data_IF_433085959788
#
_entry.id   IF_433085959788
#
_cell.length_a   1.000
_cell.length_b   1.000
_cell.length_c   1.000
_cell.angle_alpha   90.00
_cell.angle_beta   90.00
_cell.angle_gamma   90.00
#
_symmetry.space_group_name_H-M   'P 1'
#
loop_
_entity.id
_entity.type
_entity.pdbx_description
1 polymer ?
#
# COMPACT_ATOMS: atom_id res chain seq x y z
N UNK A 1 8.98 -18.39 15.70
CA UNK A 1 8.14 -16.96 16.05
C UNK A 1 8.91 -15.91 14.97
N UNK A 2 10.27 -15.83 15.41
CA UNK A 2 10.85 -14.34 14.50
C UNK A 2 10.75 -14.68 13.06
N UNK A 3 11.03 -15.85 11.94
CA UNK A 3 10.86 -16.48 10.86
C UNK A 3 9.70 -15.52 10.46
N UNK A 4 8.53 -16.34 11.46
CA UNK A 4 7.01 -15.58 10.48
C UNK A 4 6.61 -14.31 10.15
N UNK A 5 6.98 -14.38 11.66
CA UNK A 5 7.01 -12.41 11.61
C UNK A 5 7.18 -11.66 10.76
N UNK A 6 8.94 -12.18 10.53
CA UNK A 6 9.77 -11.56 8.82
C UNK A 6 8.73 -11.89 7.88
N UNK A 7 8.50 -12.86 7.76
CA UNK A 7 7.83 -13.26 6.49
C UNK A 7 6.33 -12.71 6.73
N UNK A 8 5.48 -12.05 7.61
CA UNK A 8 4.53 -11.74 7.26
C UNK A 8 4.51 -10.20 7.40
N UNK A 9 5.68 -9.55 7.54
CA UNK A 9 6.42 -8.01 7.66
C UNK A 9 6.71 -7.70 5.79
N UNK A 10 7.44 -9.30 5.13
CA UNK A 10 7.39 -8.84 4.08
C UNK A 10 6.84 -9.36 3.06
N UNK A 11 5.51 -9.93 3.07
CA UNK A 11 4.60 -10.20 2.52
C UNK A 11 3.69 -8.78 2.64
N UNK A 12 3.37 -8.11 3.92
CA UNK A 12 2.92 -6.79 3.99
C UNK A 12 3.22 -5.18 3.21
N UNK A 13 4.69 -5.63 3.22
CA UNK A 13 5.71 -4.74 2.23
C UNK A 13 5.48 -4.48 0.92
N UNK A 14 5.40 -5.81 0.27
CA UNK A 14 4.73 -6.28 -1.00
C UNK A 14 3.48 -6.01 -1.48
N UNK A 15 2.55 -6.58 -0.48
CA UNK A 15 1.49 -5.82 -0.55
C UNK A 15 0.88 -4.46 -0.82
N UNK A 16 1.63 -3.30 0.13
CA UNK A 16 1.29 -2.45 -0.22
C UNK A 16 2.00 -1.46 -1.23
N UNK A 17 3.09 -2.23 -1.88
CA UNK A 17 3.68 -1.35 -3.00
C UNK A 17 2.51 -1.78 -4.42
N UNK A 18 1.80 -3.13 -4.47
CA UNK A 18 1.37 -3.56 -5.39
C UNK A 18 0.14 -2.74 -5.12
N UNK A 19 -0.73 -2.58 -4.37
CA UNK A 19 -1.81 -1.33 -3.90
C UNK A 19 -1.62 -0.15 -4.70
N UNK A 20 -0.41 0.30 -4.21
CA UNK A 20 -0.19 2.09 -4.85
C UNK A 20 -0.07 1.41 -6.12
N UNK A 21 0.83 0.97 -6.91
CA UNK A 21 1.17 0.77 -8.04
C UNK A 21 -0.41 0.16 -8.96
N UNK A 22 -1.01 -0.59 -8.53
CA UNK A 22 -2.66 -0.54 -8.88
C UNK A 22 -3.85 0.39 -8.91
N UNK A 23 -3.26 1.44 -7.98
CA UNK A 23 -4.39 2.56 -8.10
C UNK A 23 -3.81 3.64 -8.82
N UNK A 24 -2.24 3.77 -8.72
CA UNK A 24 -1.41 4.48 -9.71
C UNK A 24 -2.03 4.14 -11.09
N UNK A 25 -2.15 2.89 -11.78
CA UNK A 25 -2.32 2.43 -12.85
C UNK A 25 -4.02 2.55 -12.86
N UNK A 26 -4.87 2.55 -11.78
CA UNK A 26 -6.60 2.93 -12.35
C UNK A 26 -6.50 4.68 -12.48
N UNK A 27 -5.77 5.53 -12.12
CA UNK A 27 -5.92 6.58 -12.24
C UNK A 27 -4.49 7.80 -12.45
N UNK A 28 -4.12 7.05 -13.55
CA UNK A 28 -2.68 7.70 -14.20
C UNK A 28 -2.23 9.76 -14.28
N UNK A 29 -1.78 9.91 -13.45
CA UNK A 29 -1.64 11.25 -13.68
C UNK A 29 -2.44 12.25 -12.41
N UNK A 30 -2.81 11.46 -11.24
CA UNK A 30 -3.29 11.62 -9.99
C UNK A 30 -1.56 11.90 -9.12
N UNK A 31 -0.47 11.29 -9.16
CA UNK A 31 0.69 11.27 -8.71
C UNK A 31 0.68 10.39 -8.09
N UNK A 32 1.95 9.82 -7.54
CA UNK A 32 1.83 8.54 -6.62
C UNK A 32 1.80 8.57 -5.20
N UNK A 33 1.72 10.12 -4.52
CA UNK A 33 1.17 10.53 -3.50
C UNK A 33 -0.99 10.09 -3.14
N UNK A 34 -1.07 10.73 -3.99
CA UNK A 34 -2.07 10.70 -3.97
C UNK A 34 -2.75 8.82 -4.26
N UNK A 35 -2.20 8.06 -4.95
CA UNK A 35 -2.35 6.91 -5.24
C UNK A 35 -1.76 5.99 -3.32
N UNK A 36 -0.91 6.16 -3.15
CA UNK A 36 -0.88 6.11 -2.01
C UNK A 36 -1.42 6.33 -0.56
N UNK A 37 -2.01 7.53 -0.99
CA UNK A 37 -3.30 7.93 0.42
C UNK A 37 -4.49 7.16 0.06
N UNK A 38 -4.86 7.07 -1.40
CA UNK A 38 -6.36 6.09 -1.37
C UNK A 38 -5.62 4.75 -1.44
N UNK A 39 -4.53 3.99 -1.16
CA UNK A 39 -3.94 2.56 -1.39
C UNK A 39 -4.46 2.78 0.56
N UNK A 40 -4.21 3.51 1.36
CA UNK A 40 -3.84 3.46 2.66
C UNK A 40 -5.35 3.98 3.02
N UNK A 41 -6.32 4.24 2.57
CA UNK A 41 -7.70 4.88 3.11
C UNK A 41 -8.11 3.50 3.20
N UNK A 42 -8.35 2.46 2.28
CA UNK A 42 -8.96 1.10 2.41
C UNK A 42 -8.61 0.35 3.40
N UNK A 43 -7.77 0.80 4.48
CA UNK A 43 -7.12 -0.01 6.03
C UNK A 43 -7.59 0.80 6.92
N UNK A 44 -8.37 1.62 6.71
CA UNK A 44 -8.52 2.92 7.59
C UNK A 44 -7.28 3.86 8.04
N UNK A 45 -6.64 4.01 7.54
CA UNK A 45 -5.15 4.95 7.44
C UNK A 45 -5.98 6.23 7.04
N UNK A 46 -6.79 6.81 7.77
CA UNK A 46 -7.11 8.46 6.96
C UNK A 46 -6.41 8.88 8.05
N UNK A 47 -5.18 9.72 7.04
CA UNK A 47 -4.83 10.72 7.67
C UNK A 47 -5.46 12.32 7.65
N UNK A 48 -5.10 12.54 8.99
CA UNK A 48 -6.11 13.45 9.76
C UNK A 48 -6.61 15.05 8.57
#
# INVERSE_FOLDING_TARGET
MATIISLASSAAFIWGILEVFTEYQRAPGAGIPAAAQRAASKYGFQSP
#
